data_IF_259935545232
#
_entry.id   IF_259935545232
#
_cell.length_a   1.000
_cell.length_b   1.000
_cell.length_c   1.000
_cell.angle_alpha   90.00
_cell.angle_beta   90.00
_cell.angle_gamma   90.00
#
_symmetry.space_group_name_H-M   'P 1'
#
loop_
_entity.id
_entity.type
_entity.pdbx_description
1 polymer ?
#
# COMPACT_ATOMS: atom_id res chain seq x y z
N UNK A 1 -37.45 -24.53 -6.82
CA UNK A 1 -36.15 -23.98 -5.70
C UNK A 1 -35.96 -22.64 -5.95
N UNK A 2 -36.47 -21.73 -5.81
CA UNK A 2 -36.10 -20.38 -5.63
C UNK A 2 -34.68 -19.50 -4.94
N UNK A 3 -34.08 -18.89 -5.67
CA UNK A 3 -32.78 -18.67 -5.11
C UNK A 3 -33.13 -16.94 -4.10
N UNK A 4 -32.02 -17.60 -3.35
CA UNK A 4 -31.66 -16.63 -1.90
C UNK A 4 -32.30 -15.31 -1.83
N UNK A 5 -32.58 -14.30 -3.25
CA UNK A 5 -32.75 -13.34 -3.01
C UNK A 5 -34.16 -12.71 -2.61
N UNK A 6 -34.89 -14.34 -3.23
CA UNK A 6 -36.64 -14.13 -3.21
C UNK A 6 -37.30 -14.43 -1.71
N UNK A 7 -36.05 -14.24 -0.65
CA UNK A 7 -36.67 -14.98 0.41
C UNK A 7 -36.29 -13.33 1.50
N UNK A 8 -36.29 -12.46 1.46
CA UNK A 8 -35.66 -11.15 2.25
C UNK A 8 -34.50 -11.56 3.30
N UNK A 9 -34.16 -12.52 3.08
CA UNK A 9 -33.16 -13.08 4.18
C UNK A 9 -32.06 -12.04 4.54
N UNK A 10 -31.56 -11.76 5.50
CA UNK A 10 -30.60 -10.96 5.65
C UNK A 10 -29.40 -11.66 4.88
N UNK A 11 -28.32 -11.05 4.05
CA UNK A 11 -27.05 -11.87 3.79
C UNK A 11 -26.77 -12.74 4.20
N UNK A 12 -26.13 -13.83 4.55
CA UNK A 12 -25.13 -14.31 5.08
C UNK A 12 -23.70 -13.44 5.23
N UNK A 13 -23.28 -12.99 6.19
CA UNK A 13 -22.01 -11.86 6.27
C UNK A 13 -20.80 -12.75 5.67
N UNK A 14 -21.07 -14.39 5.32
CA UNK A 14 -20.29 -14.92 4.85
C UNK A 14 -20.69 -15.68 2.88
N UNK A 15 -20.64 -14.75 2.46
CA UNK A 15 -19.91 -14.91 0.77
C UNK A 15 -18.27 -14.52 1.42
N UNK A 16 -17.75 -16.02 1.99
CA UNK A 16 -16.64 -16.08 2.30
C UNK A 16 -15.41 -15.64 1.14
N UNK A 17 -15.11 -14.71 0.61
CA UNK A 17 -14.03 -13.91 -0.13
C UNK A 17 -13.68 -12.90 1.28
N UNK A 18 -12.47 -13.16 1.84
CA UNK A 18 -11.92 -11.78 2.71
C UNK A 18 -12.05 -10.59 1.41
N UNK A 19 -12.36 -9.58 1.46
CA UNK A 19 -11.46 -8.24 0.82
C UNK A 19 -10.22 -8.67 1.00
N UNK A 20 -8.96 -9.35 -0.29
CA UNK A 20 -7.95 -9.30 -0.18
C UNK A 20 -7.66 -7.51 -0.63
N UNK A 21 -7.62 -7.50 0.88
CA UNK A 21 -7.05 -5.39 0.91
C UNK A 21 -5.81 -6.31 0.83
N UNK A 22 -5.34 -5.03 -0.26
CA UNK A 22 -3.86 -4.69 -0.88
C UNK A 22 -3.65 -3.42 -0.28
N UNK A 23 -2.38 -3.28 -0.11
CA UNK A 23 -1.54 -2.02 0.50
C UNK A 23 0.02 -1.82 -0.67
N UNK A 24 0.34 -0.93 -0.28
CA UNK A 24 1.33 -0.35 -0.91
C UNK A 24 2.12 -0.01 0.06
N UNK A 25 3.62 -1.03 -0.29
CA UNK A 25 4.70 -0.50 0.91
C UNK A 25 5.94 -0.16 -0.13
N UNK A 26 6.41 1.15 0.65
CA UNK A 26 7.94 1.76 0.28
C UNK A 26 8.65 0.98 0.80
N UNK A 27 9.77 1.04 0.76
CA UNK A 27 10.62 -0.11 1.68
C UNK A 27 12.10 0.45 1.20
N UNK A 28 12.96 1.33 1.99
CA UNK A 28 14.54 1.46 2.17
C UNK A 28 15.14 0.42 2.41
N UNK A 29 16.30 -0.15 1.58
CA UNK A 29 17.09 -1.59 1.75
C UNK A 29 18.70 -0.96 1.73
N UNK A 30 19.38 -0.77 2.55
CA UNK A 30 20.78 -1.37 3.01
C UNK A 30 21.66 -2.30 1.95
N UNK A 31 22.73 -1.68 1.84
CA UNK A 31 23.56 -3.18 1.23
C UNK A 31 24.08 -4.50 2.17
N UNK A 32 23.93 -3.91 3.57
CA UNK A 32 24.26 -4.32 4.63
C UNK A 32 23.34 -5.40 4.97
N UNK A 33 21.75 -5.10 4.49
CA UNK A 33 20.73 -6.30 4.66
C UNK A 33 19.58 -5.47 5.65
N UNK A 34 19.97 -4.09 6.40
CA UNK A 34 19.33 -3.79 7.10
C UNK A 34 18.16 -2.69 6.28
N UNK A 35 16.69 -2.96 6.56
CA UNK A 35 15.63 -1.95 5.69
C UNK A 35 14.88 -1.93 6.80
N UNK A 36 14.26 -0.59 6.13
CA UNK A 36 12.85 -0.22 6.85
C UNK A 36 11.95 0.35 6.23
N UNK A 37 10.85 0.42 6.60
CA UNK A 37 9.58 0.80 5.76
C UNK A 37 9.58 2.66 6.03
N UNK A 38 9.38 3.26 4.78
CA UNK A 38 8.93 4.42 4.57
C UNK A 38 7.81 5.06 4.41
N UNK A 39 6.82 4.28 3.73
CA UNK A 39 5.56 4.24 3.93
C UNK A 39 4.68 3.11 3.35
N UNK A 40 3.43 2.67 4.42
CA UNK A 40 2.84 1.88 4.18
C UNK A 40 1.22 2.97 3.71
N UNK A 41 0.67 2.42 2.52
CA UNK A 41 -0.45 3.12 2.16
C UNK A 41 -1.77 1.37 2.23
N UNK A 42 -2.60 2.00 2.69
CA UNK A 42 -4.10 1.01 2.67
C UNK A 42 -4.71 1.65 3.85
N UNK A 43 -5.95 0.87 3.50
CA UNK A 43 -6.09 -0.41 3.18
C UNK A 43 -6.78 -0.37 1.80
N UNK A 44 -5.99 -0.47 0.49
CA UNK A 44 -6.49 -0.68 -1.20
C UNK A 44 -8.10 -1.21 -1.31
N UNK A 45 -9.16 -1.30 -1.27
CA UNK A 45 -10.25 -2.05 -1.90
C UNK A 45 -10.23 -2.73 -3.32
N UNK A 46 -8.90 -2.46 -3.83
CA UNK A 46 -8.88 -2.96 -5.36
C UNK A 46 -7.59 -3.24 -5.62
N UNK A 47 -7.03 -4.20 -5.92
CA UNK A 47 -5.81 -4.60 -6.35
C UNK A 47 -4.62 -4.19 -7.58
N UNK A 48 -6.09 -3.82 -8.51
CA UNK A 48 -5.57 -3.06 -9.50
C UNK A 48 -5.11 -1.44 -9.27
N UNK A 49 -5.73 -0.53 -8.07
CA UNK A 49 -5.38 0.75 -7.40
C UNK A 49 -3.62 0.46 -6.68
N UNK A 50 -4.10 -0.75 -6.29
CA UNK A 50 -2.19 -0.29 -5.63
C UNK A 50 -1.07 -1.51 -6.29
N UNK A 51 -1.24 -1.82 -7.51
CA UNK A 51 -0.56 -2.36 -8.51
C UNK A 51 -0.27 -1.17 -8.97
N UNK A 52 -1.31 -0.33 -9.44
CA UNK A 52 -1.03 1.34 -10.40
C UNK A 52 -0.14 2.02 -9.56
N UNK A 53 -0.34 1.94 -7.99
CA UNK A 53 0.21 3.27 -7.09
C UNK A 53 1.65 2.64 -6.87
N UNK A 54 1.93 1.40 -6.75
CA UNK A 54 3.39 0.75 -6.56
C UNK A 54 4.00 0.85 -7.90
N UNK A 55 3.27 0.79 -9.01
CA UNK A 55 4.05 1.20 -10.36
C UNK A 55 4.53 2.79 -10.32
N UNK A 56 3.33 3.69 -9.95
CA UNK A 56 3.81 4.91 -10.18
C UNK A 56 4.74 5.48 -8.95
N UNK A 57 4.68 4.59 -7.83
CA UNK A 57 5.89 5.24 -6.90
C UNK A 57 7.51 4.67 -7.37
N UNK A 58 7.31 3.51 -8.17
CA UNK A 58 8.45 2.77 -8.86
C UNK A 58 9.03 3.63 -9.78
N UNK A 59 8.01 4.17 -10.29
CA UNK A 59 8.69 5.00 -11.36
C UNK A 59 9.40 7.01 -10.34
N UNK A 60 8.40 7.15 -9.92
CA UNK A 60 8.83 8.28 -8.94
C UNK A 60 9.96 7.96 -8.56
N UNK A 61 10.20 6.75 -7.11
CA UNK A 61 12.08 6.95 -6.92
C UNK A 61 12.91 6.01 -8.07
N UNK A 62 12.90 5.78 -9.33
CA UNK A 62 13.52 5.98 -10.50
C UNK A 62 13.90 6.94 -10.67
N UNK A 63 13.33 7.70 -10.46
CA UNK A 63 13.89 9.74 -10.82
C UNK A 63 14.51 10.30 -9.31
N UNK A 64 14.13 9.60 -8.39
CA UNK A 64 14.01 10.64 -7.25
C UNK A 64 15.33 9.59 -6.10
N UNK A 65 15.52 8.13 -6.23
CA UNK A 65 16.32 7.20 -6.12
C UNK A 65 17.82 7.45 -5.56
N UNK A 66 18.84 8.26 -6.48
CA UNK A 66 19.57 8.80 -6.21
C UNK A 66 20.02 9.64 -4.76
N UNK A 67 18.80 10.31 -4.45
CA UNK A 67 18.96 12.24 -3.78
C UNK A 67 18.73 11.53 -2.91
N UNK A 68 17.44 10.67 -2.41
CA UNK A 68 16.66 10.79 -1.18
C UNK A 68 17.51 9.77 -0.01
N UNK A 69 17.27 8.65 -0.29
CA UNK A 69 18.51 8.15 1.00
C UNK A 69 19.95 7.64 0.75
N UNK A 70 21.35 8.54 0.48
CA UNK A 70 22.30 7.61 0.20
C UNK A 70 22.52 6.09 0.71
N UNK A 71 23.40 5.31 -0.04
CA UNK A 71 23.43 4.04 0.26
C UNK A 71 22.43 3.38 0.37
N UNK A 72 20.84 3.55 0.13
CA UNK A 72 19.94 3.06 0.50
C UNK A 72 19.32 2.45 -1.28
N UNK A 73 18.53 1.60 -1.48
CA UNK A 73 17.87 1.58 -2.49
C UNK A 73 16.23 1.22 -2.14
N UNK A 74 15.45 1.84 -2.54
CA UNK A 74 14.28 2.38 -2.08
C UNK A 74 12.92 1.25 -2.86
N UNK A 75 12.15 0.77 -2.69
CA UNK A 75 11.49 -0.13 -3.61
C UNK A 75 9.91 -0.06 -3.40
N UNK A 76 8.93 0.61 -4.21
CA UNK A 76 7.68 -0.08 -3.57
C UNK A 76 7.21 -1.16 -4.38
N UNK A 77 6.20 -1.83 -3.53
CA UNK A 77 6.02 -3.25 -3.83
C UNK A 77 4.15 -3.22 -3.35
N UNK A 78 2.98 -3.75 -4.21
CA UNK A 78 2.31 -4.06 -3.80
C UNK A 78 2.23 -5.07 -2.75
N UNK A 79 1.69 -5.53 -1.24
CA UNK A 79 1.35 -6.62 -0.96
C UNK A 79 -0.09 -6.50 -0.08
N UNK A 80 -0.50 -7.99 -0.16
CA UNK A 80 -1.34 -8.13 0.84
C UNK A 80 -1.37 -7.67 2.26
N UNK A 81 -2.72 -6.35 2.52
CA UNK A 81 -2.82 -5.74 3.28
C UNK A 81 -3.51 -6.89 4.55
N UNK A 82 -2.40 -6.93 6.08
CA UNK A 82 -2.99 -7.36 7.54
C UNK A 82 -3.54 -6.51 7.92
N UNK A 83 -5.20 -6.58 8.90
CA UNK A 83 -5.55 -5.49 9.09
C UNK A 83 -4.88 -5.15 10.53
N UNK A 84 -4.11 -5.70 11.15
CA UNK A 84 -3.37 -5.12 12.37
C UNK A 84 -2.47 -4.14 11.81
N UNK A 85 -1.92 -4.17 10.96
CA UNK A 85 -0.88 -2.71 9.99
C UNK A 85 -2.25 -2.20 9.91
N UNK A 86 -3.27 -1.89 10.19
CA UNK A 86 -4.20 -0.82 9.86
C UNK A 86 -3.65 0.59 10.61
N UNK A 87 -3.02 0.53 11.78
CA UNK A 87 -2.95 2.41 12.60
C UNK A 87 -1.56 2.60 11.72
N UNK A 88 -0.58 1.62 11.03
CA UNK A 88 0.52 1.83 10.68
C UNK A 88 0.40 2.75 9.05
N UNK A 89 -0.87 2.17 8.57
CA UNK A 89 -1.38 2.59 6.79
C UNK A 89 -2.12 3.87 7.11
N UNK A 90 -1.06 4.50 6.03
CA UNK A 90 -1.99 6.13 5.83
C UNK A 90 -3.01 5.29 5.17
N UNK A 91 -4.12 6.33 4.79
CA UNK A 91 -5.00 6.01 3.92
C UNK A 91 -5.01 6.68 2.87
N UNK A 92 -5.28 5.83 1.56
CA UNK A 92 -4.49 6.75 0.03
C UNK A 92 -5.83 7.48 -0.28
N UNK A 93 -6.97 7.47 0.17
CA UNK A 93 -7.97 7.63 -0.36
C UNK A 93 -8.21 9.12 0.33
N UNK A 94 -8.13 9.61 -1.46
CA UNK A 94 -8.09 11.30 -1.58
C UNK A 94 -6.73 12.33 -1.59
N UNK A 95 -5.91 11.54 -1.32
CA UNK A 95 -4.23 12.07 -1.10
C UNK A 95 -3.71 11.01 -2.32
N UNK A 96 -2.83 11.89 -3.10
CA UNK A 96 -1.63 11.53 -4.10
C UNK A 96 -0.25 10.72 -3.84
N UNK A 97 -0.42 9.48 -4.36
CA UNK A 97 0.99 8.73 -3.57
C UNK A 97 2.00 9.37 -3.63
N UNK A 98 2.26 9.94 -4.27
CA UNK A 98 3.57 10.67 -4.44
C UNK A 98 4.12 11.70 -3.72
N UNK A 99 2.96 12.19 -3.74
CA UNK A 99 2.85 13.55 -2.52
C UNK A 99 3.03 12.97 -1.14
N UNK A 100 2.33 12.07 -1.12
CA UNK A 100 2.75 11.06 0.72
C UNK A 100 4.37 10.31 0.84
N UNK A 101 4.60 10.32 -0.26
CA UNK A 101 6.08 9.80 -0.47
C UNK A 101 7.10 10.67 -0.27
N UNK A 102 7.00 12.14 -0.89
CA UNK A 102 7.69 13.18 -0.58
C UNK A 102 7.89 13.46 0.89
N UNK A 103 6.76 13.57 1.29
CA UNK A 103 6.37 14.09 2.99
C UNK A 103 7.55 12.50 3.75
N UNK A 104 7.14 11.45 3.27
CA UNK A 104 7.89 10.58 4.35
C UNK A 104 9.03 10.60 4.09
N UNK A 105 9.92 10.85 2.65
CA UNK A 105 11.24 11.03 2.46
C UNK A 105 11.94 12.36 3.17
N UNK A 106 10.86 13.52 3.75
CA UNK A 106 10.88 14.61 4.53
C UNK A 106 11.10 14.72 5.81
N UNK A 107 10.11 13.22 6.61
CA UNK A 107 10.21 12.71 7.63
C UNK A 107 11.56 11.84 7.84
N UNK A 108 12.38 11.11 7.46
CA UNK A 108 13.66 10.80 7.01
C UNK A 108 14.82 11.53 6.99
N UNK A 109 14.51 12.54 6.65
CA UNK A 109 15.74 13.96 6.40
C UNK A 109 16.07 14.67 7.24
N UNK A 110 15.03 14.55 8.08
CA UNK A 110 15.02 15.38 9.09
C UNK A 110 15.78 15.19 10.50
#
# INVERSE_FOLDING_TARGET
MLTHAAANLPFPDDIGMNPAHYGVHVEAQHSDGTGHTLLRLGPCTQTWLACHDADRLSTELEGEAVTAIPGFTVTAKDAPFDVSDHESCTDPHGADAAALLADAFAGVSA
#
